data_IF_329545886193
#
_entry.id   IF_329545886193
#
_cell.length_a   1.000
_cell.length_b   1.000
_cell.length_c   1.000
_cell.angle_alpha   90.00
_cell.angle_beta   90.00
_cell.angle_gamma   90.00
#
_symmetry.space_group_name_H-M   'P 1'
#
loop_
_entity.id
_entity.type
_entity.pdbx_description
1 polymer ?
#
# COMPACT_ATOMS: atom_id res chain seq x y z
N UNK A 1 -7.27 -13.56 18.28
CA UNK A 1 -7.13 -12.55 16.82
C UNK A 1 -8.62 -12.16 17.06
N UNK A 2 -8.87 -10.72 16.60
CA UNK A 2 -10.88 -10.51 16.44
C UNK A 2 -10.96 -11.16 15.42
N UNK A 3 -12.18 -11.90 14.75
CA UNK A 3 -12.26 -12.37 13.75
C UNK A 3 -13.32 -11.65 13.24
N UNK A 4 -12.90 -11.67 11.79
CA UNK A 4 -14.05 -11.32 11.04
C UNK A 4 -15.51 -11.28 10.94
N UNK A 5 -16.11 -10.31 10.78
CA UNK A 5 -17.67 -9.93 11.41
C UNK A 5 -18.40 -10.47 9.70
N UNK A 6 -19.24 -10.88 9.82
CA UNK A 6 -20.11 -11.30 8.95
C UNK A 6 -21.01 -9.90 7.89
N UNK A 7 -20.85 -9.19 8.77
CA UNK A 7 -21.37 -7.50 8.36
C UNK A 7 -20.19 -6.99 7.11
N UNK A 8 -18.78 -7.80 6.82
CA UNK A 8 -17.90 -7.49 5.95
C UNK A 8 -18.57 -8.03 4.61
N UNK A 9 -18.05 -7.07 3.23
CA UNK A 9 -18.55 -7.89 2.05
C UNK A 9 -17.31 -8.84 1.25
N UNK A 10 -17.57 -9.73 0.56
CA UNK A 10 -16.60 -10.95 0.13
C UNK A 10 -16.16 -10.04 -1.54
N UNK A 11 -15.11 -9.83 -1.68
CA UNK A 11 -14.09 -9.22 -2.95
C UNK A 11 -13.65 -10.09 -2.96
N UNK A 12 -13.92 -10.52 -4.38
CA UNK A 12 -13.02 -11.20 -5.02
C UNK A 12 -11.81 -10.99 -6.05
N UNK A 13 -10.53 -11.65 -5.83
CA UNK A 13 -9.65 -11.30 -6.04
C UNK A 13 -8.75 -11.43 -7.63
N UNK A 14 -8.28 -10.20 -9.02
CA UNK A 14 -8.75 -10.14 -9.09
C UNK A 14 -7.74 -11.13 -10.63
N UNK A 15 -6.89 -12.41 -9.58
CA UNK A 15 -6.23 -13.25 -10.38
C UNK A 15 -7.28 -14.60 -10.41
N UNK A 16 -8.71 -14.67 -9.93
CA UNK A 16 -9.76 -15.24 -10.00
C UNK A 16 -10.04 -15.42 -11.50
N UNK A 17 -9.85 -16.05 -12.49
CA UNK A 17 -10.50 -16.54 -13.68
C UNK A 17 -11.46 -17.43 -14.03
N UNK A 18 -12.30 -17.50 -14.91
CA UNK A 18 -13.35 -18.05 -15.19
C UNK A 18 -13.38 -18.92 -16.99
N UNK A 19 -12.59 -19.98 -16.86
CA UNK A 19 -12.65 -20.55 -18.61
C UNK A 19 -13.68 -21.66 -18.72
N UNK A 20 -13.94 -21.81 -19.67
CA UNK A 20 -14.86 -23.32 -19.76
C UNK A 20 -15.79 -23.87 -18.67
N UNK A 21 -16.19 -23.07 -17.60
CA UNK A 21 -16.90 -23.63 -16.41
C UNK A 21 -16.12 -24.26 -15.77
N UNK A 22 -14.23 -23.58 -15.64
CA UNK A 22 -14.08 -24.02 -14.70
C UNK A 22 -12.83 -22.77 -14.00
N UNK A 23 -12.85 -22.59 -12.99
CA UNK A 23 -12.19 -21.62 -11.82
C UNK A 23 -10.76 -21.96 -11.76
N UNK A 24 -10.18 -20.92 -12.62
CA UNK A 24 -8.54 -20.66 -12.10
C UNK A 24 -7.91 -19.23 -11.54
N UNK A 25 -7.06 -19.67 -10.36
CA UNK A 25 -6.51 -18.67 -9.37
C UNK A 25 -4.84 -18.77 -9.70
N UNK A 26 -4.58 -17.48 -9.89
CA UNK A 26 -3.04 -17.57 -10.16
C UNK A 26 -2.60 -18.57 -11.56
N UNK A 27 -3.29 -18.37 -12.82
CA UNK A 27 -3.17 -19.14 -13.51
C UNK A 27 -3.32 -21.32 -13.27
N UNK A 28 -3.45 -21.48 -12.17
CA UNK A 28 -3.97 -22.38 -11.85
C UNK A 28 -5.14 -23.12 -11.82
N UNK A 29 -5.79 -23.80 -12.63
CA UNK A 29 -7.40 -24.59 -11.88
C UNK A 29 -7.35 -25.15 -9.91
N UNK A 30 -8.35 -24.47 -9.72
CA UNK A 30 -8.96 -24.64 -8.53
C UNK A 30 -9.74 -25.99 -8.69
N UNK A 31 -9.25 -26.81 -7.72
CA UNK A 31 -9.72 -28.19 -7.63
C UNK A 31 -11.40 -27.51 -6.79
N UNK A 32 -11.87 -27.07 -7.44
CA UNK A 32 -13.78 -27.31 -7.11
C UNK A 32 -14.12 -27.94 -7.74
N UNK A 33 -14.48 -29.47 -7.07
CA UNK A 33 -15.11 -30.67 -7.89
C UNK A 33 -15.99 -30.42 -9.32
N UNK A 34 -15.73 -30.30 -10.29
CA UNK A 34 -16.37 -30.26 -11.47
C UNK A 34 -16.25 -29.41 -12.33
N UNK A 35 -17.31 -28.62 -13.15
CA UNK A 35 -17.49 -27.55 -14.01
C UNK A 35 -17.95 -26.74 -12.71
N UNK A 36 -17.45 -25.26 -12.55
CA UNK A 36 -18.27 -24.58 -12.03
C UNK A 36 -19.83 -24.59 -12.52
N UNK A 37 -20.98 -24.73 -11.51
CA UNK A 37 -22.53 -24.34 -12.29
C UNK A 37 -22.78 -23.10 -12.13
N UNK A 38 -23.54 -22.93 -13.14
CA UNK A 38 -23.82 -21.45 -13.44
C UNK A 38 -23.99 -20.34 -12.25
N UNK A 39 -24.80 -21.10 -11.20
CA UNK A 39 -25.02 -20.23 -10.12
C UNK A 39 -23.67 -19.89 -9.18
N UNK A 40 -22.48 -20.36 -9.18
CA UNK A 40 -21.66 -20.04 -8.95
C UNK A 40 -20.64 -18.92 -9.66
N UNK A 41 -20.68 -19.22 -10.50
CA UNK A 41 -20.07 -18.16 -11.58
C UNK A 41 -20.79 -17.03 -11.18
N UNK A 42 -22.48 -16.62 -11.45
CA UNK A 42 -23.59 -15.69 -11.02
C UNK A 42 -23.34 -15.07 -9.34
N UNK A 43 -23.16 -16.06 -8.34
CA UNK A 43 -22.62 -15.95 -7.14
C UNK A 43 -20.98 -14.73 -7.09
N UNK A 44 -20.15 -15.19 -7.81
CA UNK A 44 -18.72 -14.46 -7.64
C UNK A 44 -18.67 -13.34 -8.14
N UNK A 45 -19.48 -12.97 -8.92
CA UNK A 45 -19.95 -11.81 -9.34
C UNK A 45 -20.24 -10.81 -8.54
N UNK A 46 -21.33 -11.19 -7.90
CA UNK A 46 -21.94 -10.83 -6.65
C UNK A 46 -21.10 -10.79 -5.20
N UNK A 47 -20.01 -11.02 -5.44
CA UNK A 47 -18.55 -10.54 -4.17
C UNK A 47 -18.15 -9.81 -4.83
N UNK A 48 -18.35 -8.61 -5.24
CA UNK A 48 -17.74 -7.49 -5.64
C UNK A 48 -17.64 -6.25 -4.60
N UNK A 49 -17.76 -6.59 -3.35
CA UNK A 49 -17.56 -5.76 -2.07
C UNK A 49 -18.71 -4.87 -1.73
N UNK A 50 -19.68 -4.78 -1.94
CA UNK A 50 -21.14 -4.28 -2.59
C UNK A 50 -22.22 -4.59 -1.26
N UNK A 51 -22.25 -6.11 -0.99
CA UNK A 51 -22.81 -6.75 -0.31
C UNK A 51 -22.49 -7.53 0.61
N UNK A 52 -22.67 -7.23 2.28
CA UNK A 52 -22.44 -7.82 4.03
C UNK A 52 -22.78 -9.32 3.62
N UNK A 53 -21.71 -10.28 4.06
CA UNK A 53 -21.58 -11.80 3.81
C UNK A 53 -23.17 -11.97 4.84
N UNK A 54 -23.36 -11.42 5.96
CA UNK A 54 -25.27 -12.07 6.38
C UNK A 54 -25.93 -11.77 5.27
N UNK A 55 -25.90 -10.98 4.40
CA UNK A 55 -26.96 -10.58 3.01
C UNK A 55 -26.89 -11.81 2.20
N UNK A 56 -26.23 -12.80 2.47
CA UNK A 56 -26.21 -14.13 1.10
C UNK A 56 -27.14 -15.06 1.87
N UNK A 57 -27.38 -15.84 1.08
CA UNK A 57 -28.12 -17.12 1.01
C UNK A 57 -27.29 -18.11 2.55
N UNK A 58 -27.73 -19.17 3.12
CA UNK A 58 -26.99 -20.39 3.89
C UNK A 58 -25.90 -20.69 3.03
N UNK A 59 -26.82 -21.24 2.26
CA UNK A 59 -25.71 -21.57 0.59
C UNK A 59 -24.89 -21.14 0.34
N UNK A 60 -25.31 -20.00 -0.45
CA UNK A 60 -24.02 -18.66 -0.40
C UNK A 60 -23.06 -18.62 0.12
N UNK A 61 -23.42 -18.38 1.70
CA UNK A 61 -22.27 -18.16 2.41
C UNK A 61 -20.97 -19.22 2.47
N UNK A 62 -21.85 -20.60 2.90
CA UNK A 62 -21.10 -21.93 3.04
C UNK A 62 -20.08 -21.65 1.51
N UNK A 63 -20.59 -21.80 0.20
CA UNK A 63 -19.94 -21.57 -0.84
C UNK A 63 -18.68 -20.66 -0.75
N UNK A 64 -18.44 -19.02 -0.47
CA UNK A 64 -17.80 -17.96 0.09
C UNK A 64 -17.16 -18.61 1.14
N UNK A 65 -17.33 -19.43 1.53
CA UNK A 65 -16.53 -19.74 3.12
C UNK A 65 -15.45 -20.42 2.02
N UNK A 66 -16.15 -21.23 1.34
CA UNK A 66 -14.90 -22.37 0.80
C UNK A 66 -13.74 -21.59 -0.23
N UNK A 67 -14.12 -20.67 -0.46
CA UNK A 67 -13.58 -19.47 -1.75
C UNK A 67 -12.16 -18.83 -0.74
N UNK A 68 -12.96 -18.84 0.63
CA UNK A 68 -12.09 -17.53 1.05
C UNK A 68 -10.90 -18.34 1.48
N UNK A 69 -11.23 -19.91 2.15
CA UNK A 69 -10.37 -20.81 2.79
C UNK A 69 -9.05 -21.41 1.71
N UNK A 70 -9.64 -21.33 0.03
CA UNK A 70 -8.94 -21.50 -1.07
C UNK A 70 -8.00 -20.13 -1.64
N UNK A 71 -8.48 -18.95 -0.88
CA UNK A 71 -7.74 -17.77 -0.78
C UNK A 71 -8.07 -16.81 -2.44
N UNK A 72 -9.58 -16.69 -2.86
CA UNK A 72 -9.80 -16.81 -4.06
C UNK A 72 -10.29 -15.41 -3.89
N UNK A 73 -11.17 -14.92 -2.95
CA UNK A 73 -11.72 -13.74 -1.81
C UNK A 73 -11.08 -13.51 -0.97
N UNK A 74 -11.13 -11.77 -0.18
CA UNK A 74 -10.59 -11.21 0.51
C UNK A 74 -12.47 -10.42 1.29
N UNK A 75 -12.35 -10.52 2.31
CA UNK A 75 -13.30 -9.87 3.29
C UNK A 75 -13.09 -8.09 2.97
N UNK A 76 -13.93 -7.27 2.51
CA UNK A 76 -13.55 -6.19 3.11
C UNK A 76 -14.86 -5.46 4.04
N UNK A 77 -14.24 -4.58 4.95
CA UNK A 77 -15.11 -4.24 5.67
C UNK A 77 -15.88 -3.40 5.39
N UNK A 78 -17.43 -2.92 5.45
CA UNK A 78 -18.34 -2.26 5.17
C UNK A 78 -17.78 -0.90 5.06
N UNK A 79 -18.28 -0.30 3.54
CA UNK A 79 -18.12 1.14 3.65
C UNK A 79 -19.11 2.61 4.34
N UNK A 80 -18.48 2.87 5.77
CA UNK A 80 -19.56 3.56 6.48
C UNK A 80 -19.94 4.91 5.92
N UNK A 81 -21.13 5.56 5.60
CA UNK A 81 -21.97 6.47 5.26
C UNK A 81 -20.97 7.58 6.42
N UNK A 82 -19.84 8.45 6.12
CA UNK A 82 -19.33 9.21 6.55
C UNK A 82 -18.26 8.87 8.06
N UNK A 83 -17.17 9.89 8.59
CA UNK A 83 -17.16 11.42 8.51
C UNK A 83 -15.96 11.34 7.52
N UNK A 84 -16.34 11.92 6.26
CA UNK A 84 -14.68 12.10 5.43
C UNK A 84 -14.01 13.26 6.72
N UNK A 85 -12.90 13.27 7.32
CA UNK A 85 -11.99 14.12 8.11
C UNK A 85 -12.07 15.59 7.15
N UNK A 86 -11.99 16.70 7.49
CA UNK A 86 -12.04 17.86 6.83
C UNK A 86 -10.86 18.29 5.90
N UNK A 87 -10.04 17.25 6.23
CA UNK A 87 -9.08 16.62 5.07
C UNK A 87 -8.57 15.43 5.13
N UNK A 88 -8.39 14.44 4.84
CA UNK A 88 -8.08 13.06 4.96
C UNK A 88 -6.66 12.83 4.63
N UNK A 89 -5.43 12.16 5.40
CA UNK A 89 -4.44 12.41 5.32
C UNK A 89 -4.09 12.04 3.80
N UNK A 90 -3.00 12.25 3.31
CA UNK A 90 -2.63 11.46 1.65
C UNK A 90 -1.53 11.10 1.82
N UNK A 91 -1.05 9.75 1.47
CA UNK A 91 -0.17 8.97 1.42
C UNK A 91 0.37 8.91 -0.03
N UNK A 92 1.70 9.88 -0.12
CA UNK A 92 2.74 9.16 -1.28
C UNK A 92 3.29 8.14 -1.22
N UNK A 93 2.48 7.09 -1.93
CA UNK A 93 3.54 5.60 -2.39
C UNK A 93 4.19 5.64 -3.50
N UNK A 94 5.26 5.67 -3.48
CA UNK A 94 6.18 4.83 -4.68
C UNK A 94 5.44 4.07 -5.59
N UNK A 95 5.21 2.58 -4.89
CA UNK A 95 4.52 2.22 -5.71
C UNK A 95 3.30 1.49 -5.23
N UNK A 96 2.38 1.16 -5.91
CA UNK A 96 1.28 0.63 -5.63
C UNK A 96 1.62 -1.06 -4.46
N UNK A 97 1.00 -0.90 -3.25
CA UNK A 97 1.67 -2.07 -2.18
C UNK A 97 2.20 -0.70 -0.98
N UNK A 98 2.98 -0.11 -1.32
CA UNK A 98 3.99 0.56 -0.30
C UNK A 98 3.26 1.66 0.85
N UNK A 99 2.10 2.07 0.48
CA UNK A 99 1.44 2.37 1.35
C UNK A 99 0.61 1.83 2.40
N UNK A 100 -0.09 0.47 1.84
CA UNK A 100 -0.61 -0.36 2.64
C UNK A 100 0.33 -1.33 3.44
N UNK A 101 1.41 -1.06 3.01
CA UNK A 101 2.72 -1.95 3.73
C UNK A 101 3.09 -1.05 4.85
N UNK A 102 3.37 0.18 4.80
CA UNK A 102 3.94 1.06 6.15
C UNK A 102 2.50 1.52 7.02
N UNK A 103 1.51 1.99 6.25
CA UNK A 103 0.68 2.54 6.90
C UNK A 103 -1.03 1.85 7.10
N UNK A 104 -0.76 1.33 6.50
CA UNK A 104 -2.35 0.24 6.27
C UNK A 104 -3.06 0.21 7.23
N UNK A 105 -2.34 0.61 8.51
CA UNK A 105 -2.97 0.29 9.94
C UNK A 105 -3.83 1.25 10.55
N UNK A 106 -2.89 2.64 10.06
CA UNK A 106 -3.33 3.93 10.22
C UNK A 106 -4.60 4.30 9.52
N UNK A 107 -4.29 3.60 8.48
CA UNK A 107 -5.73 4.23 7.32
C UNK A 107 -6.62 3.45 7.03
N UNK A 108 -6.26 2.32 7.98
CA UNK A 108 -7.66 1.41 8.23
C UNK A 108 -8.63 2.25 9.28
N UNK A 109 -7.96 3.01 9.88
CA UNK A 109 -9.06 3.65 11.19
C UNK A 109 -9.41 4.76 10.84
N UNK A 110 -8.71 6.11 10.07
CA UNK A 110 -8.77 7.45 9.74
C UNK A 110 -9.29 7.21 8.35
N UNK A 111 -9.18 6.10 7.66
CA UNK A 111 -9.40 6.86 6.05
C UNK A 111 -8.18 7.17 5.26
N UNK A 112 -7.86 8.12 3.42
CA UNK A 112 -6.88 7.93 3.21
C UNK A 112 -6.74 7.84 2.09
N UNK A 113 -5.93 8.74 1.33
CA UNK A 113 -5.63 8.75 -0.28
C UNK A 113 -4.43 8.51 -0.76
N UNK A 114 -4.03 6.65 -1.19
CA UNK A 114 -2.36 6.65 -1.97
C UNK A 114 -2.71 7.43 -3.04
N UNK A 115 -1.85 8.39 -3.38
CA UNK A 115 -1.25 9.01 -4.55
C UNK A 115 0.22 7.19 -5.24
N UNK A 116 -0.28 6.60 -5.93
CA UNK A 116 0.77 5.47 -6.20
C UNK A 116 1.55 6.11 -7.61
N UNK A 117 2.42 7.03 -7.28
CA UNK A 117 3.35 7.75 -7.98
C UNK A 117 3.84 7.10 -9.18
N UNK A 118 4.45 6.12 -9.13
CA UNK A 118 5.13 5.46 -10.09
C UNK A 118 4.49 3.41 -10.34
N UNK A 119 3.15 3.68 -10.89
CA UNK A 119 2.24 2.82 -10.87
C UNK A 119 2.19 2.19 -12.47
N UNK A 120 3.10 2.58 -13.01
CA UNK A 120 3.29 1.64 -14.25
C UNK A 120 5.13 0.87 -14.07
N UNK A 121 4.12 -0.13 -13.58
CA UNK A 121 5.05 -1.27 -12.96
C UNK A 121 4.64 -2.54 -13.80
N UNK A 122 6.19 -3.51 -14.06
CA UNK A 122 5.69 -4.73 -14.78
C UNK A 122 6.68 -5.78 -13.66
N UNK A 123 7.55 -5.47 -12.24
CA UNK A 123 8.08 -6.45 -11.89
C UNK A 123 6.97 -7.25 -11.20
N UNK A 124 7.76 -8.73 -11.05
CA UNK A 124 6.66 -8.73 -10.01
C UNK A 124 8.09 -10.17 -9.28
N UNK A 125 7.61 -11.15 -7.99
CA UNK A 125 8.56 -12.26 -7.77
C UNK A 125 7.67 -13.09 -8.34
N UNK A 126 6.72 -13.10 -9.20
CA UNK A 126 6.23 -14.31 -9.74
C UNK A 126 6.69 -14.65 -11.16
N UNK A 127 7.44 -15.74 -10.54
CA UNK A 127 8.15 -16.37 -12.31
C UNK A 127 6.76 -16.09 -13.63
N UNK A 128 5.78 -16.75 -13.70
CA UNK A 128 4.43 -16.75 -14.61
C UNK A 128 3.94 -15.72 -14.51
N UNK A 129 3.99 -14.67 -14.13
CA UNK A 129 3.49 -13.20 -14.30
C UNK A 129 4.32 -12.40 -14.34
N UNK A 130 6.45 -12.59 -14.22
CA UNK A 130 7.32 -12.18 -14.87
C UNK A 130 7.49 -11.93 -16.57
N UNK A 131 6.91 -13.19 -16.83
CA UNK A 131 6.82 -13.67 -18.41
C UNK A 131 5.67 -13.22 -19.35
N UNK A 132 4.53 -12.41 -18.24
CA UNK A 132 3.76 -11.38 -18.80
C UNK A 132 3.19 -10.22 -18.59
N UNK A 133 4.74 -9.40 -18.90
CA UNK A 133 4.37 -8.32 -18.57
C UNK A 133 2.84 -7.13 -18.45
N UNK A 134 2.21 -7.22 -19.57
CA UNK A 134 0.74 -6.24 -19.48
C UNK A 134 -0.26 -7.32 -19.24
N UNK A 135 -0.08 -8.16 -18.67
CA UNK A 135 -1.12 -9.17 -17.49
C UNK A 135 -0.57 -8.66 -16.29
N UNK A 136 0.69 -8.52 -15.85
CA UNK A 136 1.59 -8.20 -14.63
C UNK A 136 1.08 -6.95 -14.32
N UNK A 137 0.99 -5.52 -15.07
CA UNK A 137 0.49 -4.39 -14.74
C UNK A 137 -0.68 -4.47 -14.29
N UNK A 138 -1.66 -5.09 -15.39
CA UNK A 138 -2.89 -4.51 -14.66
C UNK A 138 -3.28 -5.18 -13.72
N UNK A 139 -2.75 -6.41 -13.11
CA UNK A 139 -2.98 -7.01 -11.88
C UNK A 139 -2.25 -6.40 -10.90
N UNK A 140 -1.27 -5.71 -10.67
CA UNK A 140 -0.93 -5.20 -9.83
C UNK A 140 -1.86 -3.99 -9.31
N UNK A 141 -2.01 -2.87 -10.46
CA UNK A 141 -3.68 -1.95 -10.38
C UNK A 141 -4.27 -2.54 -9.83
N UNK A 142 -5.10 -3.51 -9.96
CA UNK A 142 -6.28 -4.24 -9.51
C UNK A 142 -6.23 -4.81 -8.36
N UNK A 143 -4.53 -5.51 -7.91
CA UNK A 143 -4.63 -5.74 -6.34
C UNK A 143 -4.54 -4.73 -5.50
N UNK A 144 -4.10 -3.26 -5.99
CA UNK A 144 -4.31 -2.21 -5.21
C UNK A 144 -5.54 -1.66 -4.67
N UNK A 145 -6.67 -1.57 -6.04
CA UNK A 145 -7.66 -1.42 -5.77
C UNK A 145 -8.25 -2.37 -5.01
N UNK A 146 -8.44 -3.31 -4.84
CA UNK A 146 -8.81 -4.49 -3.94
C UNK A 146 -8.32 -3.77 -2.48
N UNK A 147 -7.28 -3.98 -1.73
CA UNK A 147 -5.94 -3.49 -1.11
C UNK A 147 -6.91 -2.17 -0.70
N UNK A 148 -6.59 -0.99 -1.17
CA UNK A 148 -7.27 -0.02 -1.39
C UNK A 148 -9.20 0.26 -0.31
N UNK A 149 -9.59 -0.59 -0.99
CA UNK A 149 -11.22 -1.03 -1.14
C UNK A 149 -11.24 -1.39 0.35
N UNK A 150 -10.26 -2.44 0.86
CA UNK A 150 -10.35 -2.84 2.51
C UNK A 150 -10.17 -2.33 3.07
N UNK A 151 -8.85 -1.59 3.09
CA UNK A 151 -8.70 -0.08 4.59
C UNK A 151 -9.58 1.24 4.09
N UNK A 152 -10.36 0.82 3.05
CA UNK A 152 -11.05 2.40 2.99
C UNK A 152 -10.71 3.28 2.64
N UNK A 153 -9.59 3.41 1.66
CA UNK A 153 -8.59 4.19 1.09
C UNK A 153 -8.99 4.69 -0.10
N UNK A 154 -8.71 5.78 -0.78
CA UNK A 154 -9.03 5.80 -2.36
C UNK A 154 -7.59 5.66 -2.69
N UNK A 155 -7.28 4.99 -3.95
CA UNK A 155 -5.94 5.32 -4.77
C UNK A 155 -6.36 5.75 -6.12
N UNK A 156 -5.10 6.73 -5.99
CA UNK A 156 -4.74 7.63 -7.46
C UNK A 156 -3.14 6.93 -8.25
N UNK A 157 -3.75 6.45 -9.18
CA UNK A 157 -2.40 5.98 -10.01
C UNK A 157 -1.91 7.28 -11.08
N UNK A 158 -0.78 7.77 -10.50
CA UNK A 158 -0.11 8.99 -11.39
C UNK A 158 0.60 8.75 -12.57
N UNK A 159 1.06 7.02 -13.17
CA UNK A 159 1.19 6.69 -14.11
C UNK A 159 2.80 7.10 -14.58
N UNK A 160 3.74 7.66 -14.12
CA UNK A 160 4.83 7.07 -13.65
C UNK A 160 5.69 6.07 -13.61
N UNK A 161 6.31 5.34 -15.01
CA UNK A 161 7.14 4.16 -14.87
C UNK A 161 7.81 3.78 -14.10
N UNK A 162 8.19 2.50 -13.37
CA UNK A 162 8.90 2.26 -12.02
C UNK A 162 10.63 2.00 -12.34
N UNK A 163 11.46 2.29 -11.45
CA UNK A 163 12.60 2.21 -11.54
C UNK A 163 13.03 0.89 -12.46
N UNK A 164 12.52 -0.02 -12.19
CA UNK A 164 12.73 -1.56 -13.04
C UNK A 164 12.43 -1.59 -14.46
N UNK A 165 11.88 -1.05 -14.90
CA UNK A 165 11.27 -0.57 -16.40
C UNK A 165 12.04 0.61 -16.76
N UNK A 166 12.22 1.24 -16.38
CA UNK A 166 13.09 2.57 -16.87
C UNK A 166 14.50 2.06 -17.60
N UNK A 167 15.10 2.05 -18.47
CA UNK A 167 16.57 1.50 -18.82
C UNK A 167 17.41 2.51 -18.13
N UNK A 168 17.38 3.21 -17.57
CA UNK A 168 18.34 4.18 -16.95
C UNK A 168 18.81 3.43 -15.80
N UNK A 169 17.54 2.76 -15.11
CA UNK A 169 17.84 2.40 -13.70
C UNK A 169 17.58 0.85 -13.45
N UNK A 170 16.95 0.08 -14.43
CA UNK A 170 16.73 -1.65 -14.21
C UNK A 170 17.72 -1.90 -13.83
N UNK A 171 19.30 -1.85 -14.02
CA UNK A 171 20.63 -2.46 -13.17
C UNK A 171 20.67 -1.59 -12.07
N UNK A 172 20.19 -0.66 -11.94
CA UNK A 172 20.68 0.47 -10.37
C UNK A 172 19.61 1.14 -10.21
N UNK A 173 18.36 0.06 -9.45
CA UNK A 173 16.89 1.00 -9.17
C UNK A 173 17.28 1.11 -7.05
N UNK A 174 17.98 0.54 -7.04
CA UNK A 174 18.83 1.45 -5.65
C UNK A 174 19.80 1.75 -5.43
N UNK A 175 20.02 2.97 -5.11
CA UNK A 175 21.02 3.54 -4.59
C UNK A 175 22.04 2.77 -3.70
N UNK A 176 23.47 3.11 -3.96
CA UNK A 176 24.07 2.73 -2.90
C UNK A 176 24.09 3.67 -1.86
N UNK A 177 23.82 4.71 -1.54
CA UNK A 177 23.59 5.80 -0.51
C UNK A 177 22.14 5.98 -0.63
N UNK A 178 20.97 5.73 0.02
CA UNK A 178 19.81 6.10 0.44
C UNK A 178 19.26 7.67 1.14
N UNK A 179 20.93 8.45 1.08
CA UNK A 179 21.01 9.76 1.68
C UNK A 179 20.70 10.83 0.53
N UNK A 180 21.25 10.15 -0.55
CA UNK A 180 21.46 11.65 -1.39
C UNK A 180 20.44 12.13 -1.85
N UNK A 181 20.43 13.18 -2.97
CA UNK A 181 19.75 13.94 -3.55
C UNK A 181 19.80 13.52 -5.14
N UNK A 182 20.74 12.22 -5.62
CA UNK A 182 21.07 11.96 -6.66
C UNK A 182 19.88 11.77 -7.73
N UNK A 183 18.97 11.07 -7.33
CA UNK A 183 17.67 11.36 -7.67
C UNK A 183 16.93 12.62 -8.89
N UNK A 184 17.21 13.84 -8.21
CA UNK A 184 16.77 14.85 -8.58
C UNK A 184 17.97 15.65 -9.51
N UNK A 185 19.40 15.05 -9.45
CA UNK A 185 20.14 15.18 -10.47
C UNK A 185 20.60 14.22 -11.69
N UNK A 186 19.98 13.14 -11.53
CA UNK A 186 20.05 12.04 -12.33
C UNK A 186 18.99 11.51 -13.80
N UNK A 187 17.64 12.20 -12.68
CA UNK A 187 16.41 12.20 -13.87
C UNK A 187 15.77 13.36 -13.40
N UNK A 188 16.07 14.79 -13.89
CA UNK A 188 15.82 16.09 -13.80
C UNK A 188 14.36 16.18 -14.15
N UNK A 189 14.04 15.95 -15.18
CA UNK A 189 12.54 16.33 -15.82
C UNK A 189 11.62 15.60 -15.30
N UNK A 190 12.36 14.20 -15.15
CA UNK A 190 10.89 13.22 -14.24
C UNK A 190 10.51 13.71 -12.89
N UNK A 191 12.21 14.15 -11.95
CA UNK A 191 11.53 14.56 -10.88
C UNK A 191 10.87 15.91 -11.29
N UNK A 192 11.01 16.85 -11.88
CA UNK A 192 10.11 18.14 -12.34
C UNK A 192 8.95 17.74 -12.32
N UNK A 193 8.29 16.11 -13.41
CA UNK A 193 7.04 16.04 -13.85
C UNK A 193 6.62 15.76 -12.20
N UNK A 194 7.41 14.62 -11.52
CA UNK A 194 6.63 13.78 -10.60
C UNK A 194 6.04 15.12 -9.34
N UNK A 195 7.14 15.93 -9.23
CA UNK A 195 6.92 17.31 -8.00
C UNK A 195 6.00 18.04 -8.57
N UNK A 196 5.72 18.35 -9.71
CA UNK A 196 4.66 19.30 -10.47
C UNK A 196 3.15 18.97 -10.25
N UNK A 197 3.03 17.33 -10.49
CA UNK A 197 2.49 16.40 -10.15
C UNK A 197 1.72 16.51 -8.90
N UNK A 198 2.84 16.16 -7.79
CA UNK A 198 2.44 15.88 -6.31
C UNK A 198 1.88 17.44 -5.90
N UNK A 199 2.47 18.69 -6.42
CA UNK A 199 2.40 19.81 -6.46
C UNK A 199 0.52 20.21 -6.00
N UNK A 200 0.05 19.83 -7.47
CA UNK A 200 -1.27 19.60 -7.68
C UNK A 200 -1.94 18.79 -7.36
N UNK A 201 -1.76 17.78 -6.44
CA UNK A 201 -2.75 16.89 -6.06
C UNK A 201 -2.53 17.36 -4.24
N UNK A 202 -1.27 17.50 -3.73
CA UNK A 202 -1.34 17.90 -2.30
C UNK A 202 -1.65 19.17 -1.64
N UNK A 203 -2.17 20.10 -2.75
CA UNK A 203 -2.55 21.46 -2.46
C UNK A 203 -4.09 21.27 -1.65
N UNK A 204 -4.11 21.86 -0.49
CA UNK A 204 -5.20 22.24 0.73
C UNK A 204 -5.27 20.61 1.09
N UNK A 205 -4.67 19.54 0.80
CA UNK A 205 -4.40 18.23 1.47
C UNK A 205 -4.62 18.30 2.62
N UNK A 206 -4.52 16.93 3.27
CA UNK A 206 -4.40 16.55 4.67
C UNK A 206 -3.10 16.65 5.49
N UNK A 207 -2.76 15.87 6.35
CA UNK A 207 -1.30 15.17 6.96
C UNK A 207 -1.30 14.66 5.74
N UNK A 208 0.41 14.88 5.42
CA UNK A 208 1.25 14.32 3.77
C UNK A 208 1.95 13.20 4.59
N UNK A 209 1.94 11.73 4.61
CA UNK A 209 3.08 10.56 4.43
C UNK A 209 3.57 10.56 3.14
N UNK A 210 4.86 11.30 3.45
CA UNK A 210 6.11 10.28 2.26
C UNK A 210 7.28 9.15 2.98
N UNK A 211 7.70 8.64 1.86
CA UNK A 211 8.39 7.65 2.21
C UNK A 211 9.97 8.15 3.05
N UNK A 212 10.58 7.93 4.09
CA UNK A 212 11.80 7.89 4.82
C UNK A 212 12.62 7.44 3.63
N UNK A 213 12.29 6.51 2.72
CA UNK A 213 13.48 5.47 1.66
C UNK A 213 14.42 4.73 2.61
N UNK A 214 14.02 4.13 3.18
CA UNK A 214 14.74 2.96 4.13
C UNK A 214 14.87 2.18 3.16
N UNK A 215 16.17 1.47 2.59
CA UNK A 215 16.73 0.52 1.95
C UNK A 215 17.03 1.25 0.72
N UNK A 216 16.76 2.39 0.36
CA UNK A 216 17.82 3.18 -0.60
C UNK A 216 17.12 2.99 -2.37
N UNK A 217 15.53 2.04 -2.11
CA UNK A 217 14.79 2.07 -3.37
C UNK A 217 15.22 3.51 -4.11
N UNK A 218 15.10 4.15 -5.81
CA UNK A 218 14.95 5.36 -6.07
C UNK A 218 14.19 5.86 -6.00
N UNK A 219 13.03 5.54 -6.82
CA UNK A 219 11.57 5.70 -6.62
C UNK A 219 11.20 6.15 -5.13
N UNK A 220 11.46 5.65 -4.08
CA UNK A 220 10.84 5.95 -2.67
C UNK A 220 12.07 7.34 -2.36
N UNK A 221 12.95 7.05 -3.11
CA UNK A 221 13.85 8.77 -2.93
C UNK A 221 13.43 9.56 -3.62
N UNK A 222 12.89 9.36 -5.27
CA UNK A 222 12.29 10.11 -5.15
C UNK A 222 10.99 10.81 -4.95
N UNK A 223 10.28 10.59 -4.60
CA UNK A 223 8.98 10.73 -3.78
C UNK A 223 9.00 11.69 -2.53
N UNK A 224 10.59 11.22 -1.77
CA UNK A 224 10.81 11.98 -0.68
C UNK A 224 11.01 13.33 -1.00
N UNK A 225 12.13 13.31 -2.02
CA UNK A 225 12.84 14.55 -2.06
C UNK A 225 11.73 15.32 -3.19
N UNK A 226 10.72 15.24 -3.85
CA UNK A 226 9.90 15.67 -4.66
C UNK A 226 8.92 16.25 -3.18
N UNK A 227 8.36 15.84 -2.29
CA UNK A 227 7.89 16.07 -1.19
C UNK A 227 8.73 17.33 -0.07
N UNK A 228 9.95 17.12 0.03
CA UNK A 228 10.70 17.74 0.58
C UNK A 228 11.05 18.99 -0.35
N UNK A 229 11.07 19.39 -1.72
CA UNK A 229 10.92 20.05 -2.49
C UNK A 229 9.83 21.26 -2.46
N UNK A 230 8.81 20.92 -2.48
CA UNK A 230 7.77 21.46 -2.32
C UNK A 230 7.74 22.01 -0.76
N UNK A 231 8.28 21.43 0.59
CA UNK A 231 8.29 22.22 1.67
C UNK A 231 8.98 23.19 1.23
N UNK A 232 10.01 23.26 0.48
CA UNK A 232 11.37 24.04 0.89
C UNK A 232 11.08 24.99 -0.08
N UNK A 233 9.85 25.06 -1.24
CA UNK A 233 9.29 26.25 -1.91
C UNK A 233 8.18 26.71 -1.26
N UNK A 234 7.91 26.39 -0.49
CA UNK A 234 6.71 26.52 0.79
C UNK A 234 5.47 26.34 0.44
N UNK A 235 4.79 25.41 -0.82
CA UNK A 235 3.77 24.88 -1.84
C UNK A 235 3.25 24.06 -0.86
N UNK A 236 3.95 23.37 0.53
CA UNK A 236 3.70 22.36 1.09
C UNK A 236 4.29 22.66 2.66
N UNK A 237 3.11 22.72 3.48
CA UNK A 237 3.46 23.23 5.27
C UNK A 237 4.51 22.03 5.91
N UNK A 238 5.71 22.09 5.92
CA UNK A 238 6.32 21.30 6.84
C UNK A 238 5.62 20.31 7.85
N UNK A 239 5.15 21.30 8.65
CA UNK A 239 4.60 21.10 9.78
C UNK A 239 3.38 19.75 9.57
N UNK A 240 3.00 19.74 8.57
CA UNK A 240 2.35 18.42 8.17
C UNK A 240 2.77 17.43 7.86
N UNK A 241 3.75 17.50 7.30
CA UNK A 241 4.80 16.16 6.61
C UNK A 241 5.18 15.70 7.59
N UNK A 242 5.18 14.48 7.04
CA UNK A 242 5.81 12.98 8.18
C UNK A 242 6.42 12.16 6.43
N UNK A 243 7.52 11.61 7.77
CA UNK A 243 8.25 10.33 6.37
C UNK A 243 7.61 8.89 7.27
N UNK A 244 7.38 8.09 6.13
CA UNK A 244 6.51 6.62 6.87
C UNK A 244 7.86 5.53 7.42
N UNK A 245 7.52 4.86 7.80
CA UNK A 245 8.82 3.58 8.09
C UNK A 245 8.35 2.66 6.89
N UNK A 246 9.22 2.48 5.59
CA UNK A 246 8.94 2.32 4.52
C UNK A 246 9.05 0.10 4.86
N UNK A 247 8.37 -0.21 4.35
CA UNK A 247 8.38 -1.91 4.61
C UNK A 247 7.76 -2.36 3.43
N UNK A 248 8.96 -3.90 2.95
CA UNK A 248 9.41 -4.45 4.14
C UNK A 248 10.26 -3.95 4.43
N UNK A 249 10.80 -2.65 3.77
CA UNK A 249 12.77 -2.60 3.92
C UNK A 249 13.09 -2.23 5.18
N UNK A 250 12.52 -2.03 6.45
CA UNK A 250 12.89 -1.69 7.54
C UNK A 250 13.23 -3.01 8.08
N UNK A 251 12.84 -4.09 7.45
CA UNK A 251 12.94 -5.41 8.07
C UNK A 251 14.42 -6.04 8.16
N UNK A 252 14.62 -5.24 6.97
CA UNK A 252 16.11 -5.70 6.83
C UNK A 252 17.08 -4.77 6.65
N UNK A 253 17.18 -3.37 7.08
CA UNK A 253 17.30 -2.12 6.90
C UNK A 253 17.19 -1.19 7.94
N UNK A 254 18.26 -0.35 8.69
CA UNK A 254 17.61 0.75 9.77
C UNK A 254 16.66 1.62 9.42
N UNK A 255 15.16 2.12 10.19
CA UNK A 255 14.55 3.26 9.62
C UNK A 255 15.55 4.43 10.16
N UNK A 256 15.68 3.89 11.67
CA UNK A 256 15.78 4.94 12.57
C UNK A 256 17.71 5.41 12.26
N UNK A 257 18.89 4.87 12.03
CA UNK A 257 19.76 5.28 11.14
C UNK A 257 19.47 6.09 9.91
N UNK A 258 18.12 6.08 9.20
CA UNK A 258 17.66 6.22 8.03
C UNK A 258 17.64 7.72 8.43
N UNK A 259 16.65 7.45 9.37
CA UNK A 259 15.73 9.47 9.99
C UNK A 259 16.73 10.13 10.15
N UNK A 260 18.04 9.54 11.11
CA UNK A 260 18.91 10.20 11.56
C UNK A 260 19.75 10.91 10.93
N UNK A 261 20.23 10.03 9.50
CA UNK A 261 21.01 10.65 8.55
C UNK A 261 19.67 11.58 7.29
N UNK A 262 19.15 11.74 7.64
CA UNK A 262 17.73 12.55 7.07
C UNK A 262 17.61 13.72 7.91
N UNK A 263 17.39 13.53 8.79
CA UNK A 263 17.14 15.40 10.32
C UNK A 263 18.26 15.55 9.88
N UNK A 264 19.83 14.96 9.74
CA UNK A 264 20.77 15.92 9.93
C UNK A 264 20.90 16.96 8.92
N UNK A 265 20.39 15.93 7.21
CA UNK A 265 20.71 16.79 6.22
C UNK A 265 19.49 18.18 6.36
N UNK A 266 18.04 18.04 6.82
CA UNK A 266 16.95 19.05 7.10
C UNK A 266 17.67 19.84 7.81
N UNK A 267 18.52 19.62 8.71
CA UNK A 267 18.70 20.20 9.80
C UNK A 267 19.65 21.34 9.10
N UNK A 268 20.97 20.96 8.21
CA UNK A 268 21.54 21.98 7.38
C UNK A 268 20.91 22.58 6.32
N UNK A 269 20.24 21.98 5.78
CA UNK A 269 19.02 23.40 4.67
C UNK A 269 18.04 23.66 5.57
N UNK A 270 18.19 24.04 7.06
CA UNK A 270 16.89 25.22 7.52
C UNK A 270 15.66 24.56 7.43
N UNK A 271 15.70 23.36 7.28
CA UNK A 271 14.29 22.34 6.87
C UNK A 271 13.71 21.97 8.29
N UNK A 272 14.82 22.06 8.99
CA UNK A 272 14.01 21.39 10.88
C UNK A 272 14.89 20.30 10.99
N UNK A 273 14.67 19.26 11.91
CA UNK A 273 14.45 17.75 11.93
C UNK A 273 13.51 17.09 12.25
N UNK A 274 13.76 15.68 12.21
CA UNK A 274 13.21 15.12 12.18
C UNK A 274 12.45 13.87 13.48
N UNK A 275 11.30 14.29 13.92
CA UNK A 275 10.97 13.50 15.25
C UNK A 275 9.67 12.12 15.19
N UNK A 276 10.38 11.54 15.35
CA UNK A 276 9.61 9.90 15.67
C UNK A 276 8.26 9.92 16.24
N UNK A 277 7.16 9.76 15.49
CA UNK A 277 5.95 9.25 16.41
C UNK A 277 5.35 7.64 16.48
N UNK A 278 5.08 7.04 17.66
CA UNK A 278 4.19 5.93 17.15
C UNK A 278 2.84 5.93 16.98
N UNK A 279 2.44 5.69 15.59
CA UNK A 279 1.17 5.67 15.30
C UNK A 279 0.22 4.63 15.95
N UNK A 280 -0.60 4.67 16.45
CA UNK A 280 -1.74 3.35 17.42
C UNK A 280 -2.37 2.64 16.52
N UNK A 281 -2.01 1.09 16.43
CA UNK A 281 -2.84 0.65 15.57
C UNK A 281 -3.84 -1.02 16.54
N UNK A 282 -5.62 -0.51 16.53
CA UNK A 282 -5.99 -1.63 17.11
C UNK A 282 -5.85 -2.79 16.47
N UNK A 283 -6.89 -3.88 17.10
CA UNK A 283 -6.62 -4.64 16.36
C UNK A 283 -7.61 -5.02 15.29
N UNK A 284 -8.37 -3.90 14.99
CA UNK A 284 -9.54 -4.30 14.23
C UNK A 284 -8.48 -3.82 12.94
N UNK A 285 -7.84 -2.65 13.08
CA UNK A 285 -6.88 -2.26 12.41
C UNK A 285 -6.02 -2.96 11.70
N UNK A 286 -5.36 -3.82 12.80
CA UNK A 286 -4.24 -4.69 12.28
C UNK A 286 -5.30 -5.96 11.52
N UNK A 287 -5.98 -6.45 12.12
CA UNK A 287 -7.10 -7.07 10.65
C UNK A 287 -7.08 -6.83 9.70
N UNK A 288 -7.60 -5.39 9.49
CA UNK A 288 -7.86 -4.61 7.96
C UNK A 288 -6.78 -4.65 7.16
N UNK A 289 -5.47 -4.20 7.78
CA UNK A 289 -4.00 -4.40 7.29
C UNK A 289 -3.47 -5.54 7.07
N UNK A 290 -4.15 -6.90 7.81
CA UNK A 290 -3.21 -8.02 7.23
C UNK A 290 -4.31 -8.64 6.10
N UNK A 291 -5.48 -8.45 6.10
CA UNK A 291 -6.52 -8.63 5.05
C UNK A 291 -6.14 -8.11 3.55
N UNK A 292 -6.21 -6.70 3.92
CA UNK A 292 -5.67 -5.91 2.37
C UNK A 292 -4.06 -6.48 1.82
N UNK A 293 -3.56 -6.32 2.76
CA UNK A 293 -1.82 -6.44 2.65
C UNK A 293 -2.38 -8.32 1.76
N UNK A 294 -3.10 -9.32 1.69
CA UNK A 294 -3.46 -10.20 0.97
C UNK A 294 -4.02 -10.22 -0.31
N UNK A 295 -4.07 -9.33 -0.78
CA UNK A 295 -4.64 -8.62 -1.84
C UNK A 295 -3.63 -8.48 -3.18
N UNK A 296 -2.02 -7.88 -2.53
CA UNK A 296 -0.64 -8.12 -3.25
C UNK A 296 -0.05 -9.94 -3.69
N UNK A 297 -0.83 -10.80 -3.94
CA UNK A 297 -0.56 -11.86 -3.98
C UNK A 297 0.77 -12.11 -5.51
N UNK A 298 0.80 -11.59 -6.19
CA UNK A 298 2.37 -11.04 -7.22
C UNK A 298 3.31 -10.28 -6.48
N UNK A 299 3.33 -9.02 -5.56
CA UNK A 299 4.34 -8.68 -4.97
C UNK A 299 4.74 -9.10 -3.64
N UNK A 300 3.50 -9.03 -2.65
CA UNK A 300 3.52 -9.80 -1.40
C UNK A 300 3.97 -11.35 -0.73
N UNK A 301 4.41 -11.53 -0.31
CA UNK A 301 4.75 -12.81 -0.02
C UNK A 301 3.67 -13.23 1.61
N UNK A 302 3.29 -14.17 2.06
CA UNK A 302 2.59 -14.47 2.77
C UNK A 302 3.50 -14.52 4.06
N UNK A 303 4.63 -14.96 4.06
CA UNK A 303 5.89 -14.73 4.87
C UNK A 303 6.43 -13.33 5.79
N UNK A 304 6.33 -12.44 4.58
CA UNK A 304 6.71 -10.71 4.77
C UNK A 304 5.55 -10.52 5.51
N UNK A 305 4.28 -10.14 5.01
CA UNK A 305 2.87 -9.98 5.84
C UNK A 305 3.24 -10.24 7.41
N UNK A 306 3.25 -11.66 7.46
CA UNK A 306 3.64 -12.02 9.00
C UNK A 306 4.72 -11.36 9.60
N UNK A 307 5.98 -10.90 9.17
CA UNK A 307 7.12 -10.05 10.34
C UNK A 307 6.67 -8.75 9.78
N UNK A 308 5.93 -8.20 9.11
CA UNK A 308 5.41 -6.75 9.40
C UNK A 308 4.30 -6.84 10.33
N UNK A 309 3.62 -7.57 10.82
CA UNK A 309 2.78 -7.68 11.47
C UNK A 309 3.51 -7.57 13.05
N UNK A 310 4.59 -8.76 12.74
CA UNK A 310 5.14 -8.70 14.27
C UNK A 310 6.17 -7.74 14.45
N UNK A 311 6.59 -6.83 13.48
CA UNK A 311 7.24 -5.65 13.59
C UNK A 311 6.59 -4.83 14.32
N UNK A 312 5.50 -4.57 13.67
CA UNK A 312 4.47 -3.54 14.53
C UNK A 312 4.07 -3.99 16.03
N UNK A 313 3.83 -5.29 16.28
CA UNK A 313 3.52 -5.66 17.72
C UNK A 313 4.54 -5.26 18.80
N UNK A 314 6.23 -5.21 17.90
CA UNK A 314 6.89 -5.10 19.04
C UNK A 314 7.21 -3.73 19.15
N UNK A 315 6.98 -2.76 18.06
CA UNK A 315 6.71 -1.28 18.17
C UNK A 315 6.09 -0.72 19.22
N UNK A 316 4.71 -1.61 19.26
CA UNK A 316 3.86 -1.33 20.43
C UNK A 316 4.58 -1.87 22.12
N UNK A 317 5.18 -2.64 22.02
CA UNK A 317 5.87 -3.12 23.25
C UNK A 317 5.51 -1.84 24.28
N UNK A 318 5.17 -2.19 25.64
CA UNK A 318 5.29 -1.20 26.48
C UNK A 318 3.90 -0.13 26.41
N UNK A 319 3.22 0.19 24.79
CA UNK A 319 2.44 1.05 24.79
C UNK A 319 1.01 0.39 25.00
N UNK A 320 -0.48 1.15 24.61
CA UNK A 320 -1.22 0.78 25.38
C UNK A 320 -2.49 0.11 24.09
N UNK A 321 -1.67 0.39 22.44
CA UNK A 321 -2.01 0.00 21.52
C UNK A 321 -1.50 -1.43 21.30
N UNK A 322 -1.93 -2.71 20.49
CA UNK A 322 -1.54 -3.70 20.50
C UNK A 322 -0.90 -3.85 19.02
N UNK A 323 -0.36 -3.15 18.56
CA UNK A 323 0.34 -2.57 17.02
C UNK A 323 0.71 -1.09 17.01
N UNK A 324 1.93 -0.81 16.64
CA UNK A 324 2.00 0.66 15.89
C UNK A 324 2.54 0.35 14.51
N UNK A 325 2.45 1.51 14.10
CA UNK A 325 2.95 2.38 12.78
C UNK A 325 4.24 3.06 13.12
N UNK A 326 5.34 3.90 12.30
CA UNK A 326 5.95 4.83 12.45
C UNK A 326 6.34 5.85 12.01
N UNK A 327 5.91 6.92 11.83
CA UNK A 327 6.26 8.28 11.25
C UNK A 327 7.40 9.08 11.58
N UNK A 328 8.31 10.03 11.33
CA UNK A 328 9.24 10.76 11.39
C UNK A 328 8.40 12.48 10.91
N UNK A 329 7.83 13.03 12.12
CA UNK A 329 7.59 14.20 11.68
C UNK A 329 8.71 15.33 11.09
N UNK A 330 8.31 16.09 10.14
CA UNK A 330 9.04 17.74 9.99
C UNK A 330 9.66 18.53 10.76
N UNK A 331 8.62 18.73 11.10
CA UNK A 331 7.99 20.07 11.90
C UNK A 331 7.17 20.26 12.92
N UNK A 332 6.66 18.86 13.52
CA UNK A 332 5.25 19.11 14.75
C UNK A 332 6.11 19.97 16.04
N UNK A 333 5.46 20.85 16.24
CA UNK A 333 5.48 21.46 17.44
C UNK A 333 4.84 20.66 18.93
#
# INVERSE_FOLDING_TARGET
MKEISDTWCPVVLPHVETDDGRLYFMGRQVEVSGQLPDGDAALLSRCDGSRPLDGFSTADRETIGRWRQHGLLLMAPPLTPGHAATAPPVVVSPHPDDAALALGGTIARQGGRFLDVFSVETWTKDPYYAGHPAMTERLLLAEEEVAARVLRARAEFLGFVDAADRDFRKDRFFADTAWSDGFAQEEPELFEAVTERLATLLDGAGDVFAPLGVGGHVDHLACREAVLELARRGALDGARVAFYEDQPYSLFSSAEETAAKLGARLARTGLGGLHPELLPVDDTAALIKSEALSAYRIQVRKGIIHRIRRHGLRMAEGSWSPAAERVWWMRRS
#
